data_IF_411013307723
#
_entry.id   IF_411013307723
#
_cell.length_a   1.000
_cell.length_b   1.000
_cell.length_c   1.000
_cell.angle_alpha   90.00
_cell.angle_beta   90.00
_cell.angle_gamma   90.00
#
_symmetry.space_group_name_H-M   'P 1'
#
loop_
_entity.id
_entity.type
_entity.pdbx_description
1 polymer ?
#
# COMPACT_ATOMS: atom_id res chain seq x y z
N UNK A 1 -2.96 11.51 -14.79
CA UNK A 1 -3.03 10.17 -14.49
C UNK A 1 -1.58 9.90 -14.13
N UNK A 2 -0.59 9.88 -12.83
CA UNK A 2 0.55 10.35 -12.65
C UNK A 2 0.52 7.98 -12.60
N UNK A 3 0.76 7.33 -14.00
CA UNK A 3 1.56 6.21 -13.90
C UNK A 3 2.00 5.49 -13.16
N UNK A 4 3.10 6.56 -12.59
CA UNK A 4 4.26 6.54 -11.95
C UNK A 4 3.30 5.54 -10.08
N UNK A 5 3.11 6.45 -9.83
CA UNK A 5 2.43 6.18 -8.52
C UNK A 5 1.02 5.15 -8.54
N UNK A 6 0.17 5.13 -10.09
CA UNK A 6 -0.53 4.02 -9.99
C UNK A 6 0.12 2.43 -10.48
N UNK A 7 1.30 2.59 -10.66
CA UNK A 7 2.13 1.17 -10.84
C UNK A 7 2.65 0.96 -9.29
N UNK A 8 2.75 2.16 -8.64
CA UNK A 8 3.64 1.47 -7.34
C UNK A 8 2.00 0.41 -6.57
N UNK A 9 1.54 1.14 -6.64
CA UNK A 9 0.37 1.20 -5.57
C UNK A 9 -0.50 0.10 -6.21
N UNK A 10 -0.58 -0.24 -7.41
CA UNK A 10 -1.88 -1.25 -8.20
C UNK A 10 0.04 -2.84 -7.33
N UNK A 11 0.88 -2.85 -8.06
CA UNK A 11 1.90 -3.74 -7.30
C UNK A 11 1.86 -4.32 -6.10
N UNK A 12 1.97 -2.80 -5.27
CA UNK A 12 1.47 -3.40 -3.60
C UNK A 12 0.39 -4.01 -3.31
N UNK A 13 -0.75 -3.25 -3.94
CA UNK A 13 -1.85 -4.55 -3.76
C UNK A 13 -1.93 -5.47 -4.45
N UNK A 14 -1.46 -6.04 -5.35
CA UNK A 14 -1.13 -7.61 -5.93
C UNK A 14 0.01 -8.10 -4.40
N UNK A 15 0.66 -7.75 -4.34
CA UNK A 15 1.34 -8.32 -3.42
C UNK A 15 0.15 -8.82 -2.16
N UNK A 16 -0.18 -8.23 -1.46
CA UNK A 16 -1.17 -7.73 -0.57
C UNK A 16 -2.23 -8.82 -0.50
N UNK A 17 -2.99 -8.61 -1.77
CA UNK A 17 -3.92 -9.58 -2.56
C UNK A 17 -3.64 -11.36 -2.22
N UNK A 18 -2.22 -11.53 -2.67
CA UNK A 18 -2.09 -12.99 -2.18
C UNK A 18 -1.89 -13.40 -1.12
N UNK A 19 -1.20 -12.55 0.13
CA UNK A 19 -1.00 -12.84 1.31
C UNK A 19 -2.35 -12.81 1.41
N UNK A 20 -3.31 -12.07 1.09
CA UNK A 20 -5.51 -12.20 1.99
C UNK A 20 -5.63 -13.80 1.06
N UNK A 21 -5.30 -13.93 -0.03
CA UNK A 21 -5.23 -15.28 -0.54
C UNK A 21 -5.56 -16.52 0.44
N UNK A 22 -4.01 -16.66 0.63
CA UNK A 22 -3.20 -17.69 1.49
C UNK A 22 -4.22 -17.40 2.59
N UNK A 23 -4.34 -16.40 3.24
CA UNK A 23 -5.01 -16.63 4.68
C UNK A 23 -6.70 -16.72 4.60
N UNK A 24 -7.13 -16.87 3.43
CA UNK A 24 -8.47 -16.78 2.78
C UNK A 24 -9.20 -15.77 3.62
N UNK A 25 -8.55 -14.65 3.87
CA UNK A 25 -9.53 -13.27 4.44
C UNK A 25 -9.75 -12.17 3.40
N UNK A 26 -10.91 -11.66 2.82
CA UNK A 26 -11.72 -10.90 1.91
C UNK A 26 -10.74 -9.36 3.05
N UNK A 27 -10.61 -8.64 1.66
CA UNK A 27 -10.19 -7.27 1.99
C UNK A 27 -10.50 -6.34 1.44
N UNK A 28 -11.68 -5.67 0.79
CA UNK A 28 -12.41 -4.79 0.46
C UNK A 28 -11.40 -3.93 0.27
N UNK A 29 -10.78 -3.39 0.56
CA UNK A 29 -10.44 -2.13 0.69
C UNK A 29 -8.85 -2.19 -0.02
N UNK A 30 -8.58 -3.21 -0.75
CA UNK A 30 -7.21 -3.55 -1.87
C UNK A 30 -8.05 -3.20 -3.15
N UNK A 31 -9.31 -3.90 -3.39
CA UNK A 31 -9.86 -3.52 -4.69
C UNK A 31 -10.07 -0.99 -4.74
N UNK A 32 -10.45 -1.16 -3.87
CA UNK A 32 -10.44 0.43 -3.71
C UNK A 32 -9.55 0.88 -3.89
N UNK A 33 -8.37 0.62 -3.26
CA UNK A 33 -7.02 1.46 -3.25
C UNK A 33 -6.63 1.15 -4.79
N UNK A 34 -7.23 0.42 -5.70
CA UNK A 34 -6.48 0.28 -7.31
C UNK A 34 -7.61 1.28 -7.97
N UNK A 35 -8.76 1.10 -7.96
CA UNK A 35 -9.43 2.28 -8.06
C UNK A 35 -9.14 3.63 -8.28
N UNK A 36 -8.77 4.22 -6.41
CA UNK A 36 -8.30 5.63 -5.79
C UNK A 36 -7.11 5.74 -6.88
N UNK A 37 -5.59 4.70 -7.21
CA UNK A 37 -4.92 4.92 -7.74
C UNK A 37 -4.78 5.38 -9.30
N UNK A 38 -6.00 4.75 -9.86
CA UNK A 38 -6.73 5.03 -11.03
C UNK A 38 -7.01 6.28 -11.54
N UNK A 39 -7.69 7.17 -10.41
CA UNK A 39 -8.37 8.31 -10.36
C UNK A 39 -7.44 9.09 -10.17
N UNK A 40 -6.37 9.22 -9.93
CA UNK A 40 -5.42 10.03 -9.11
C UNK A 40 -5.48 10.61 -8.16
N UNK A 41 -5.73 9.65 -7.47
CA UNK A 41 -5.89 9.71 -5.49
C UNK A 41 -5.08 9.02 -4.91
N UNK A 42 -3.44 8.71 -5.02
CA UNK A 42 -2.70 8.39 -4.87
C UNK A 42 -2.55 8.48 -3.15
N UNK A 43 -2.69 9.80 -2.71
CA UNK A 43 -2.94 9.63 -1.28
C UNK A 43 -3.53 9.04 -0.21
N UNK A 44 -4.98 9.12 -1.00
CA UNK A 44 -5.87 8.47 -0.27
C UNK A 44 -5.69 6.93 -0.49
N UNK A 45 -4.96 6.10 -1.72
CA UNK A 45 -4.73 4.83 -1.67
C UNK A 45 -3.66 4.53 -0.34
N UNK A 46 -2.68 5.24 -0.01
CA UNK A 46 -1.83 5.30 0.50
C UNK A 46 -2.30 5.27 2.15
N UNK A 47 -3.24 6.03 2.65
CA UNK A 47 -3.92 6.31 3.98
C UNK A 47 -4.35 4.69 3.60
N UNK A 48 -5.22 3.79 2.92
CA UNK A 48 -6.02 3.23 2.79
C UNK A 48 -5.06 1.52 2.83
N UNK A 49 -3.72 1.98 2.52
CA UNK A 49 -2.77 0.74 2.86
C UNK A 49 -2.36 0.69 4.06
N UNK A 50 -1.53 1.78 4.36
CA UNK A 50 -1.38 1.85 5.78
C UNK A 50 -2.06 1.22 7.31
N UNK A 51 -3.74 1.43 6.85
CA UNK A 51 -4.74 1.02 7.01
C UNK A 51 -4.87 -0.35 7.42
N UNK A 52 -4.52 -0.89 6.09
CA UNK A 52 -4.70 -2.20 5.51
C UNK A 52 -3.92 -3.02 6.18
N UNK A 53 -2.14 -2.70 6.29
CA UNK A 53 -1.38 -3.49 6.51
C UNK A 53 -1.16 -3.47 7.93
N UNK A 54 -2.07 -2.72 9.06
CA UNK A 54 -1.87 -2.61 10.03
C UNK A 54 -3.12 -3.62 10.64
N UNK A 55 -4.30 -3.36 9.91
CA UNK A 55 -5.44 -3.97 10.48
C UNK A 55 -5.22 -5.41 10.63
N UNK A 56 -5.03 -6.40 9.29
CA UNK A 56 -4.87 -7.49 9.04
C UNK A 56 -3.42 -8.08 8.94
N UNK A 57 -2.46 -7.24 9.58
CA UNK A 57 -1.00 -8.28 9.74
C UNK A 57 -0.66 -8.38 8.46
N UNK A 58 -0.61 -7.88 7.68
CA UNK A 58 -0.15 -7.93 5.98
C UNK A 58 1.29 -7.32 6.24
N UNK A 59 2.14 -7.93 5.29
CA UNK A 59 3.47 -7.77 5.60
C UNK A 59 4.25 -7.19 3.96
N UNK A 60 4.81 -5.81 4.23
CA UNK A 60 5.81 -5.40 2.91
C UNK A 60 7.34 -6.15 2.78
N UNK A 61 7.28 -6.66 1.81
CA UNK A 61 9.01 -6.37 1.92
C UNK A 61 9.70 -5.07 1.84
N UNK A 62 10.85 -4.91 2.59
CA UNK A 62 11.75 -3.71 2.44
C UNK A 62 11.65 -3.03 0.98
N UNK A 63 12.35 -3.82 -0.27
CA UNK A 63 11.70 -3.17 -1.17
C UNK A 63 10.64 -2.72 -1.88
N UNK A 64 9.55 -3.17 -1.26
CA UNK A 64 7.85 -2.57 -1.38
C UNK A 64 7.93 -1.07 -0.71
N UNK A 65 8.25 -0.94 0.38
CA UNK A 65 7.91 -0.07 1.28
C UNK A 65 9.14 0.95 1.13
N UNK A 66 9.98 0.53 0.37
CA UNK A 66 10.97 1.64 0.31
C UNK A 66 10.54 2.58 -1.19
N UNK A 67 10.05 1.59 -2.06
CA UNK A 67 9.06 2.22 -3.08
C UNK A 67 7.82 3.31 -2.95
N UNK A 68 7.19 2.68 -1.90
CA UNK A 68 6.20 3.35 -1.60
C UNK A 68 6.64 4.76 -0.26
N UNK A 69 7.75 4.72 -0.20
CA UNK A 69 7.99 5.48 0.76
C UNK A 69 8.57 6.69 -0.18
N UNK A 70 9.69 6.37 -1.48
CA UNK A 70 9.73 7.55 -2.53
C UNK A 70 8.99 8.17 -3.21
N UNK A 71 7.54 7.65 -3.23
CA UNK A 71 6.62 7.61 -3.71
C UNK A 71 5.66 8.82 -2.79
N UNK A 72 5.70 8.40 -1.31
CA UNK A 72 4.96 9.03 -0.26
C UNK A 72 6.01 10.62 -0.17
N UNK A 73 7.44 10.21 0.01
CA UNK A 73 8.06 11.68 -0.57
C UNK A 73 7.63 12.46 -1.95
N UNK A 74 7.26 12.09 -2.50
CA UNK A 74 7.28 12.70 -3.58
C UNK A 74 5.59 13.94 -3.84
N UNK A 75 5.01 12.82 -2.85
CA UNK A 75 3.59 13.06 -2.49
C UNK A 75 3.00 14.49 -1.48
N UNK A 76 4.24 14.49 -0.55
CA UNK A 76 4.70 15.24 0.65
C UNK A 76 3.45 14.52 1.67
N UNK A 77 3.92 13.18 1.49
CA UNK A 77 2.70 12.38 2.38
C UNK A 77 3.51 11.22 3.07
N UNK A 78 4.61 11.99 3.19
CA UNK A 78 5.57 10.36 3.71
C UNK A 78 5.22 10.29 5.56
N UNK A 79 4.50 10.93 6.13
CA UNK A 79 3.96 11.14 7.24
C UNK A 79 3.26 9.75 7.80
N UNK A 80 2.31 9.49 7.09
CA UNK A 80 1.58 8.15 7.09
C UNK A 80 2.15 7.26 6.97
N UNK A 81 3.30 6.70 6.65
CA UNK A 81 4.55 5.60 6.78
C UNK A 81 4.85 5.85 7.55
N UNK A 82 4.87 6.68 8.70
CA UNK A 82 5.28 6.03 9.87
C UNK A 82 4.68 5.10 10.66
N UNK A 83 3.16 5.72 10.47
CA UNK A 83 1.87 5.02 11.28
C UNK A 83 2.32 3.17 10.92
N UNK A 84 3.27 2.78 9.94
CA UNK A 84 3.15 1.68 9.68
C UNK A 84 3.99 0.64 10.38
N UNK A 85 3.33 -0.24 11.28
CA UNK A 85 3.60 -1.42 11.96
C UNK A 85 5.30 -1.81 11.73
N UNK A 86 6.39 -1.45 12.75
CA UNK A 86 8.06 -1.39 11.92
C UNK A 86 8.23 -3.27 12.08
N UNK A 87 7.17 -4.31 13.23
CA UNK A 87 7.29 -5.34 12.80
C UNK A 87 6.56 -5.74 11.68
N UNK A 88 5.69 -5.31 10.59
CA UNK A 88 5.26 -5.61 9.38
C UNK A 88 6.02 -5.26 8.26
N UNK A 89 7.69 -4.55 8.42
CA UNK A 89 7.99 -4.47 7.48
C UNK A 89 9.51 -5.33 7.42
N UNK A 90 9.48 -6.23 6.68
CA UNK A 90 10.42 -7.59 6.19
C UNK A 90 11.65 -7.05 5.34
N UNK A 91 12.76 -7.86 6.11
CA UNK A 91 14.09 -7.58 5.15
C UNK A 91 13.83 -8.05 3.75
#
# INVERSE_FOLDING_TARGET
MDHHAEFIIVTLVGSLQRQTGERRIAVPALRSMRELAANDEPEIAIDYLVNTVNSYGLTLKREEYDRLSALAVRLDHLDVLADIRPELILP
#
